data_IF_278489767649
#
_entry.id   IF_278489767649
#
_cell.length_a   1.000
_cell.length_b   1.000
_cell.length_c   1.000
_cell.angle_alpha   90.00
_cell.angle_beta   90.00
_cell.angle_gamma   90.00
#
_symmetry.space_group_name_H-M   'P 1'
#
loop_
_entity.id
_entity.type
_entity.pdbx_description
1 polymer ?
#
# COMPACT_ATOMS: atom_id res chain seq x y z
N UNK A 1 -59.30 -16.95 -104.15
CA UNK A 1 -58.52 -18.21 -102.80
C UNK A 1 -59.81 -17.83 -101.89
N UNK A 2 -60.54 -18.74 -101.43
CA UNK A 2 -61.48 -18.18 -100.81
C UNK A 2 -61.90 -18.99 -99.69
N UNK A 3 -62.40 -18.15 -98.88
CA UNK A 3 -63.26 -18.61 -97.85
C UNK A 3 -63.37 -19.64 -96.31
N UNK A 4 -63.09 -20.50 -96.96
CA UNK A 4 -62.45 -21.83 -96.17
C UNK A 4 -61.41 -21.82 -95.28
N UNK A 5 -60.22 -21.48 -95.94
CA UNK A 5 -58.57 -21.27 -95.34
C UNK A 5 -58.70 -19.75 -94.45
N UNK A 6 -59.22 -18.89 -94.63
CA UNK A 6 -59.96 -17.96 -93.52
C UNK A 6 -60.55 -18.76 -92.27
N UNK A 7 -61.27 -19.61 -92.61
CA UNK A 7 -61.97 -19.50 -91.31
C UNK A 7 -61.07 -20.75 -90.44
N UNK A 8 -60.49 -22.04 -91.11
CA UNK A 8 -59.29 -22.50 -90.57
C UNK A 8 -58.06 -21.72 -90.27
N UNK A 9 -57.83 -20.65 -90.53
CA UNK A 9 -56.89 -19.78 -89.64
C UNK A 9 -57.27 -18.91 -88.32
N UNK A 10 -59.10 -18.40 -88.81
CA UNK A 10 -59.79 -17.80 -87.45
C UNK A 10 -59.63 -18.71 -86.18
N UNK A 11 -60.23 -20.30 -86.66
CA UNK A 11 -60.22 -21.02 -85.98
C UNK A 11 -58.85 -21.12 -85.03
N UNK A 12 -57.70 -21.56 -85.73
CA UNK A 12 -56.47 -22.01 -85.57
C UNK A 12 -56.17 -20.43 -84.41
N UNK A 13 -56.29 -19.40 -84.79
CA UNK A 13 -56.16 -18.21 -83.77
C UNK A 13 -56.83 -18.34 -82.35
N UNK A 14 -58.15 -18.61 -82.64
CA UNK A 14 -59.13 -18.74 -81.58
C UNK A 14 -58.58 -19.96 -80.44
N UNK A 15 -58.13 -20.84 -81.17
CA UNK A 15 -57.24 -21.66 -80.12
C UNK A 15 -55.96 -21.51 -79.50
N UNK A 16 -55.27 -20.85 -80.46
CA UNK A 16 -54.06 -20.41 -79.96
C UNK A 16 -54.35 -19.28 -78.47
N UNK A 17 -55.12 -18.32 -78.88
CA UNK A 17 -55.64 -17.54 -78.03
C UNK A 17 -56.19 -18.10 -76.73
N UNK A 18 -57.02 -19.06 -76.87
CA UNK A 18 -57.21 -19.64 -75.68
C UNK A 18 -56.57 -20.49 -75.14
N UNK A 19 -55.29 -21.14 -75.63
CA UNK A 19 -54.68 -21.89 -75.35
C UNK A 19 -53.09 -20.78 -74.50
N UNK A 20 -53.51 -18.98 -74.93
CA UNK A 20 -52.23 -18.45 -74.19
C UNK A 20 -53.40 -17.94 -73.40
N UNK A 21 -54.58 -17.94 -72.74
CA UNK A 21 -54.81 -17.76 -71.92
C UNK A 21 -54.78 -18.40 -70.73
N UNK A 22 -55.39 -19.85 -71.31
CA UNK A 22 -55.07 -20.81 -70.41
C UNK A 22 -53.71 -21.31 -69.45
N UNK A 23 -52.61 -20.99 -70.47
CA UNK A 23 -51.34 -20.88 -69.87
C UNK A 23 -50.81 -19.32 -68.87
N UNK A 24 -51.59 -18.19 -69.26
CA UNK A 24 -51.33 -17.41 -68.46
C UNK A 24 -52.31 -17.48 -67.22
N UNK A 25 -53.55 -17.97 -67.34
CA UNK A 25 -53.95 -18.22 -65.78
C UNK A 25 -53.50 -19.36 -64.98
N UNK A 26 -52.73 -19.80 -65.75
CA UNK A 26 -51.61 -20.92 -64.91
C UNK A 26 -50.21 -20.77 -64.23
N UNK A 27 -50.11 -19.59 -65.22
CA UNK A 27 -48.44 -18.85 -64.49
C UNK A 27 -49.25 -17.42 -63.69
N UNK A 28 -50.21 -17.33 -63.68
CA UNK A 28 -50.56 -16.49 -62.55
C UNK A 28 -51.04 -17.11 -60.97
N UNK A 29 -51.99 -18.53 -61.17
CA UNK A 29 -51.85 -19.03 -60.24
C UNK A 29 -50.70 -19.52 -59.44
N UNK A 30 -49.84 -20.19 -60.22
CA UNK A 30 -49.01 -20.31 -59.94
C UNK A 30 -47.98 -19.40 -59.17
N UNK A 31 -48.17 -18.59 -59.51
CA UNK A 31 -47.41 -16.91 -58.48
C UNK A 31 -48.00 -16.83 -57.65
N UNK A 32 -49.09 -16.98 -57.09
CA UNK A 32 -50.23 -16.49 -56.23
C UNK A 32 -49.94 -17.75 -55.19
N UNK A 33 -49.89 -19.25 -55.46
CA UNK A 33 -49.35 -20.45 -54.81
C UNK A 33 -47.86 -20.01 -54.36
N UNK A 34 -47.18 -19.11 -55.12
CA UNK A 34 -45.41 -18.92 -54.54
C UNK A 34 -45.69 -18.45 -53.50
N UNK A 35 -46.69 -17.15 -53.62
CA UNK A 35 -46.62 -16.02 -52.73
C UNK A 35 -47.19 -16.24 -51.06
N UNK A 36 -48.23 -17.03 -51.46
CA UNK A 36 -48.49 -17.58 -50.48
C UNK A 36 -47.51 -18.43 -49.46
N UNK A 37 -47.02 -18.99 -50.19
CA UNK A 37 -45.82 -20.09 -49.37
C UNK A 37 -44.69 -18.64 -48.85
N UNK A 38 -44.50 -17.60 -49.20
CA UNK A 38 -43.49 -17.11 -48.94
C UNK A 38 -44.30 -16.05 -47.74
N UNK A 39 -45.08 -15.44 -47.98
CA UNK A 39 -46.24 -15.26 -47.19
C UNK A 39 -46.58 -15.61 -45.53
N UNK A 40 -46.87 -17.14 -46.00
CA UNK A 40 -46.45 -17.94 -44.51
C UNK A 40 -45.73 -18.30 -44.16
N UNK A 41 -44.25 -18.13 -44.85
CA UNK A 41 -42.91 -18.30 -44.06
C UNK A 41 -42.48 -17.02 -43.58
N UNK A 42 -42.81 -15.87 -44.38
CA UNK A 42 -42.51 -14.74 -43.72
C UNK A 42 -43.79 -14.32 -42.36
N UNK A 43 -44.47 -14.71 -42.09
CA UNK A 43 -45.29 -14.95 -40.86
C UNK A 43 -44.81 -15.52 -40.02
N UNK A 44 -44.51 -16.91 -39.75
CA UNK A 44 -43.43 -17.71 -39.12
C UNK A 44 -42.34 -16.79 -39.00
N UNK A 45 -41.41 -16.22 -39.44
CA UNK A 45 -40.36 -15.69 -39.23
C UNK A 45 -40.68 -14.23 -38.03
N UNK A 46 -41.95 -13.64 -38.39
CA UNK A 46 -42.44 -11.90 -37.52
C UNK A 46 -42.99 -12.48 -36.93
N UNK A 47 -43.23 -14.18 -36.29
CA UNK A 47 -43.54 -14.29 -35.28
C UNK A 47 -42.89 -14.76 -34.42
N UNK A 48 -41.72 -15.04 -35.14
CA UNK A 48 -40.61 -15.65 -34.20
C UNK A 48 -39.70 -14.56 -33.08
N UNK A 49 -40.16 -14.06 -31.92
CA UNK A 49 -39.92 -13.47 -30.25
C UNK A 49 -38.13 -13.95 -30.45
N UNK A 50 -36.70 -13.48 -30.87
CA UNK A 50 -36.26 -13.73 -30.43
C UNK A 50 -35.72 -13.26 -28.98
N UNK A 51 -35.92 -13.63 -28.23
CA UNK A 51 -35.69 -13.07 -26.37
C UNK A 51 -34.45 -13.49 -26.20
N UNK A 52 -33.55 -12.92 -25.46
CA UNK A 52 -32.00 -13.12 -25.32
C UNK A 52 -32.45 -13.36 -23.96
N UNK A 53 -32.35 -15.15 -23.62
CA UNK A 53 -32.32 -15.54 -22.68
C UNK A 53 -31.10 -15.28 -21.37
N UNK A 54 -30.41 -14.24 -21.48
CA UNK A 54 -29.54 -13.80 -20.68
C UNK A 54 -29.92 -12.16 -20.70
N UNK A 55 -31.15 -12.05 -21.22
CA UNK A 55 -31.45 -10.01 -20.89
C UNK A 55 -31.70 -10.06 -19.58
N UNK A 56 -30.63 -9.23 -18.73
CA UNK A 56 -31.60 -9.59 -16.91
C UNK A 56 -30.91 -9.97 -16.24
N UNK A 57 -29.41 -11.20 -16.70
CA UNK A 57 -28.78 -11.80 -15.99
C UNK A 57 -27.40 -11.22 -15.20
N UNK A 58 -28.08 -10.54 -14.33
CA UNK A 58 -26.65 -9.62 -13.61
C UNK A 58 -25.51 -10.50 -13.23
N UNK A 59 -24.46 -10.42 -13.75
CA UNK A 59 -22.80 -11.30 -13.10
C UNK A 59 -23.28 -11.34 -11.78
N UNK A 60 -23.40 -12.37 -11.22
CA UNK A 60 -23.55 -12.15 -9.37
C UNK A 60 -22.14 -12.14 -8.65
N UNK A 61 -20.96 -11.84 -9.79
CA UNK A 61 -19.99 -12.00 -9.64
C UNK A 61 -18.93 -10.31 -9.07
N UNK A 62 -20.22 -9.59 -10.21
CA UNK A 62 -19.99 -7.93 -10.33
C UNK A 62 -19.45 -7.27 -9.29
N UNK A 63 -20.31 -7.59 -7.98
CA UNK A 63 -20.33 -7.03 -6.69
C UNK A 63 -18.28 -7.68 -6.12
N UNK A 64 -18.45 -8.74 -6.23
CA UNK A 64 -16.78 -8.87 -5.79
C UNK A 64 -15.85 -8.38 -5.91
N UNK A 65 -15.42 -7.50 -5.14
CA UNK A 65 -14.44 -6.57 -4.85
C UNK A 65 -12.64 -7.47 -5.52
N UNK A 66 -12.64 -6.95 -6.49
CA UNK A 66 -11.40 -8.18 -7.60
C UNK A 66 -10.44 -7.15 -6.69
N UNK A 67 -10.02 -6.34 -6.54
CA UNK A 67 -9.13 -5.36 -6.37
C UNK A 67 -8.75 -5.76 -4.87
N UNK A 68 -7.46 -6.65 -5.07
CA UNK A 68 -6.60 -7.30 -4.15
C UNK A 68 -5.68 -5.97 -2.94
N UNK A 69 -5.77 -5.41 -2.83
CA UNK A 69 -4.98 -4.45 -2.15
C UNK A 69 -4.24 -5.36 -1.42
N UNK A 70 -2.62 -4.94 -1.61
CA UNK A 70 -1.79 -5.66 -0.85
C UNK A 70 -2.28 -5.03 0.82
N UNK A 71 -2.16 -6.20 1.72
CA UNK A 71 -2.42 -6.01 3.18
C UNK A 71 -1.28 -5.47 3.78
N UNK A 72 -0.26 -6.17 3.19
CA UNK A 72 1.76 -5.76 3.85
C UNK A 72 1.75 -4.32 3.34
N UNK A 73 1.06 -3.74 2.80
CA UNK A 73 1.52 -2.81 2.04
C UNK A 73 1.34 -1.25 3.53
N UNK A 74 0.29 -1.53 4.44
CA UNK A 74 0.55 -0.94 5.38
C UNK A 74 1.70 -1.45 6.80
N UNK A 75 2.00 -2.47 6.34
CA UNK A 75 2.92 -2.85 7.65
C UNK A 75 4.17 -1.94 8.33
N UNK A 76 4.22 -1.65 9.28
CA UNK A 76 4.98 -0.11 9.55
C UNK A 76 6.10 -0.77 10.55
N UNK A 77 7.35 -0.39 9.95
CA UNK A 77 8.56 -1.18 10.93
C UNK A 77 8.17 -0.57 13.28
N UNK A 78 8.11 -2.04 13.74
CA UNK A 78 7.85 -1.69 15.00
C UNK A 78 9.52 -1.24 15.43
N UNK A 79 10.38 -1.21 14.84
CA UNK A 79 11.39 -0.40 15.79
C UNK A 79 11.79 1.40 15.15
N UNK A 80 10.75 1.65 14.24
CA UNK A 80 11.32 2.57 13.53
C UNK A 80 10.42 3.88 14.66
N UNK A 81 11.59 5.08 14.83
CA UNK A 81 11.55 5.70 16.11
C UNK A 81 10.99 5.38 17.50
N UNK A 82 12.04 4.14 17.60
CA UNK A 82 12.55 3.97 19.00
C UNK A 82 13.57 5.16 19.50
N UNK A 83 13.12 5.82 20.39
CA UNK A 83 14.26 6.62 21.06
C UNK A 83 15.34 6.01 21.77
N UNK A 84 16.52 6.69 21.75
CA UNK A 84 17.67 5.76 22.71
C UNK A 84 17.41 6.90 24.36
N UNK A 85 17.15 5.71 25.30
CA UNK A 85 17.29 6.10 26.62
C UNK A 85 18.14 6.63 27.22
N UNK A 86 19.51 6.58 26.32
CA UNK A 86 20.78 6.69 27.06
C UNK A 86 21.16 8.33 26.57
N UNK A 87 20.74 8.68 25.51
CA UNK A 87 20.64 10.33 24.77
C UNK A 87 20.72 11.09 26.07
N UNK A 88 19.56 10.73 27.00
CA UNK A 88 19.07 12.24 27.66
C UNK A 88 19.40 11.38 29.36
N UNK A 89 20.95 10.91 29.08
CA UNK A 89 21.58 10.25 31.05
C UNK A 89 22.22 11.73 31.17
N UNK A 90 22.01 12.81 32.17
CA UNK A 90 22.27 14.02 32.62
C UNK A 90 23.79 13.29 33.41
N UNK A 91 24.43 13.68 33.42
CA UNK A 91 25.34 14.12 35.17
C UNK A 91 25.05 14.17 36.13
N UNK A 92 25.96 13.84 37.13
CA UNK A 92 25.36 13.75 38.49
C UNK A 92 25.64 14.82 39.61
N UNK A 93 25.61 16.20 38.87
CA UNK A 93 26.35 17.41 39.05
C UNK A 93 25.61 17.39 40.67
N UNK A 94 24.33 17.44 41.20
CA UNK A 94 24.22 17.27 42.80
C UNK A 94 25.20 16.50 43.60
N UNK A 95 25.40 15.54 43.12
CA UNK A 95 26.58 14.51 43.76
C UNK A 95 28.19 15.44 44.08
N UNK A 96 28.69 15.68 42.80
CA UNK A 96 29.71 17.04 42.83
C UNK A 96 29.60 17.87 43.57
N UNK A 97 28.52 18.60 43.71
CA UNK A 97 28.09 19.90 44.70
C UNK A 97 28.12 19.72 45.70
N UNK A 98 27.62 18.29 46.24
CA UNK A 98 27.71 18.28 47.91
C UNK A 98 28.95 18.24 48.06
N UNK A 99 30.17 16.95 47.29
CA UNK A 99 30.86 16.82 47.70
C UNK A 99 31.92 18.26 48.11
N UNK A 100 31.84 19.14 46.54
CA UNK A 100 31.99 20.55 46.78
C UNK A 100 31.99 21.06 48.45
N UNK A 101 30.74 21.29 48.78
CA UNK A 101 30.34 21.41 50.14
C UNK A 101 30.63 21.15 51.16
N UNK A 102 30.49 19.93 51.28
CA UNK A 102 31.28 19.15 52.34
C UNK A 102 32.96 19.27 52.42
N UNK A 103 33.54 19.08 51.30
CA UNK A 103 35.06 20.09 51.14
C UNK A 103 35.29 21.61 51.66
N UNK A 104 34.32 22.83 51.30
CA UNK A 104 34.40 23.71 51.91
C UNK A 104 34.03 24.04 53.25
N UNK A 105 33.09 23.17 54.06
CA UNK A 105 32.80 23.25 55.55
C UNK A 105 33.60 22.56 56.58
N UNK A 106 34.29 21.71 56.04
CA UNK A 106 36.10 21.01 56.60
C UNK A 106 36.92 22.10 56.00
N UNK A 107 37.16 22.72 54.89
CA UNK A 107 38.05 23.88 55.14
C UNK A 107 37.84 25.11 56.09
N UNK A 108 36.50 25.35 56.10
CA UNK A 108 36.11 26.82 56.96
C UNK A 108 36.46 26.43 58.58
N UNK A 109 35.97 25.21 59.01
CA UNK A 109 35.93 24.40 60.44
C UNK A 109 37.50 24.42 60.62
N UNK A 110 38.32 24.06 59.71
CA UNK A 110 39.80 23.97 59.67
C UNK A 110 40.25 25.70 60.10
N UNK A 111 39.97 26.18 59.13
CA UNK A 111 40.59 27.93 59.15
C UNK A 111 39.80 28.65 60.45
N UNK A 112 38.62 28.43 60.72
CA UNK A 112 37.93 28.81 62.24
C UNK A 112 38.83 28.21 63.42
N UNK A 113 39.23 26.78 63.12
CA UNK A 113 39.67 26.22 64.43
C UNK A 113 41.37 27.23 64.89
N UNK A 114 41.66 27.12 63.65
CA UNK A 114 43.24 27.67 63.39
C UNK A 114 43.04 28.90 63.60
N UNK A 115 42.23 29.65 63.23
CA UNK A 115 41.77 31.19 63.84
C UNK A 115 41.89 31.52 65.02
N UNK A 116 41.27 30.38 65.70
CA UNK A 116 41.29 30.16 67.52
C UNK A 116 42.46 29.42 67.90
N UNK A 117 43.23 29.18 67.28
CA UNK A 117 44.71 28.04 67.92
C UNK A 117 46.05 29.02 67.65
N UNK A 118 46.14 29.75 66.58
CA UNK A 118 47.26 30.33 65.75
C UNK A 118 47.58 31.20 65.95
N UNK A 119 47.94 32.18 66.23
CA UNK A 119 48.93 33.78 65.75
C UNK A 119 48.97 33.87 64.52
N UNK A 120 48.97 35.40 63.74
CA UNK A 120 48.89 35.53 62.86
C UNK A 120 50.03 34.24 61.49
N UNK A 121 51.04 33.83 61.93
CA UNK A 121 52.06 33.62 61.18
C UNK A 121 52.08 32.12 60.17
N UNK A 122 51.11 31.20 60.66
CA UNK A 122 50.61 29.59 60.43
C UNK A 122 49.31 29.79 59.77
N UNK A 123 48.82 30.72 59.51
CA UNK A 123 47.69 30.63 58.96
C UNK A 123 47.74 31.04 57.10
N UNK A 124 48.58 31.59 56.80
CA UNK A 124 49.06 32.06 55.52
C UNK A 124 49.96 30.72 54.58
N UNK A 125 50.36 30.13 55.40
CA UNK A 125 51.14 28.92 54.89
C UNK A 125 50.15 27.77 54.63
N UNK A 126 49.09 27.24 55.81
CA UNK A 126 47.96 26.37 55.63
C UNK A 126 46.94 26.71 54.76
N UNK A 127 47.14 27.94 54.57
CA UNK A 127 45.86 28.70 53.62
C UNK A 127 46.30 28.37 52.05
N UNK A 128 47.62 28.54 52.05
CA UNK A 128 48.16 28.10 50.31
C UNK A 128 48.09 26.83 50.07
N UNK A 129 48.38 26.00 51.63
CA UNK A 129 48.37 24.02 51.18
C UNK A 129 46.22 23.75 50.71
N UNK A 130 45.58 24.25 51.76
CA UNK A 130 44.43 24.00 51.36
C UNK A 130 43.77 24.55 49.98
N UNK A 131 44.34 26.02 49.61
CA UNK A 131 44.18 26.19 48.04
C UNK A 131 44.36 25.00 47.03
N UNK A 132 45.63 24.98 47.61
CA UNK A 132 46.04 24.11 46.19
C UNK A 132 45.07 22.56 46.53
N UNK A 133 45.08 21.93 47.42
CA UNK A 133 43.91 20.72 47.98
C UNK A 133 42.45 21.34 47.42
N UNK A 134 42.09 22.32 47.15
CA UNK A 134 40.81 22.50 46.66
C UNK A 134 40.91 22.33 45.23
N UNK A 135 41.94 23.06 44.89
CA UNK A 135 41.80 22.68 43.48
C UNK A 135 42.20 21.58 42.84
N UNK A 136 43.08 20.58 43.42
CA UNK A 136 43.20 18.81 43.67
C UNK A 136 41.66 18.34 43.54
N UNK A 137 40.92 18.63 44.47
CA UNK A 137 39.48 18.19 44.56
C UNK A 137 38.72 18.82 43.55
N UNK A 138 38.95 19.44 43.05
CA UNK A 138 37.84 20.08 42.14
C UNK A 138 38.51 20.09 40.48
N UNK A 139 39.93 19.30 40.58
CA UNK A 139 40.08 18.40 39.21
C UNK A 139 39.71 17.44 39.37
N UNK A 140 39.90 16.46 40.35
CA UNK A 140 39.11 15.66 40.55
C UNK A 140 37.82 15.01 40.41
N UNK A 141 36.65 15.74 40.51
CA UNK A 141 35.54 15.86 40.51
C UNK A 141 35.33 16.17 39.19
N UNK A 142 36.18 16.92 38.23
CA UNK A 142 35.72 17.27 37.13
C UNK A 142 36.63 15.79 35.76
N UNK A 143 37.43 15.18 36.36
CA UNK A 143 37.44 14.02 35.61
C UNK A 143 37.00 13.16 36.36
N UNK A 144 35.99 13.21 37.22
CA UNK A 144 34.79 11.31 37.53
C UNK A 144 33.64 11.90 36.89
N UNK A 145 33.50 13.49 36.73
CA UNK A 145 32.37 13.80 36.03
C UNK A 145 32.47 13.59 34.40
N UNK A 146 33.59 14.03 33.86
CA UNK A 146 34.33 13.80 31.89
C UNK A 146 34.14 11.68 32.21
N UNK A 147 34.69 11.16 33.23
CA UNK A 147 34.45 9.72 32.90
C UNK A 147 32.93 9.21 32.90
N UNK A 148 31.61 10.05 33.69
CA UNK A 148 30.80 9.64 34.11
C UNK A 148 29.92 10.34 32.57
N UNK A 149 30.33 11.55 31.90
CA UNK A 149 29.63 11.64 30.47
C UNK A 149 30.43 10.87 29.71
N UNK A 150 31.41 10.69 29.58
CA UNK A 150 31.87 9.68 28.28
C UNK A 150 31.80 8.32 28.66
N UNK A 151 31.27 7.38 29.74
CA UNK A 151 30.39 6.72 30.03
C UNK A 151 28.78 6.58 29.36
N UNK A 152 28.11 7.50 29.69
CA UNK A 152 26.97 8.20 29.27
C UNK A 152 27.10 7.82 27.66
N UNK A 153 27.76 8.87 26.75
CA UNK A 153 27.83 8.92 25.41
C UNK A 153 28.27 7.51 24.60
N UNK A 154 28.86 7.05 25.26
CA UNK A 154 29.55 5.43 25.11
C UNK A 154 28.28 4.55 24.92
N UNK A 155 27.29 4.83 26.00
CA UNK A 155 25.95 4.19 26.71
C UNK A 155 25.04 3.96 25.66
N UNK A 156 24.66 5.94 25.12
CA UNK A 156 23.95 6.03 23.58
C UNK A 156 24.49 5.75 22.66
N UNK A 157 26.14 5.79 22.68
CA UNK A 157 26.30 5.25 20.96
C UNK A 157 26.06 3.67 21.12
N UNK A 158 26.66 3.11 21.93
CA UNK A 158 26.29 1.14 21.57
C UNK A 158 25.15 1.25 21.54
N UNK A 159 23.89 1.63 22.18
CA UNK A 159 22.48 1.29 22.21
C UNK A 159 21.74 2.17 20.66
N UNK A 160 22.32 3.53 20.18
CA UNK A 160 22.16 3.64 19.15
C UNK A 160 22.21 2.71 17.67
N UNK A 161 23.31 2.30 18.05
CA UNK A 161 24.13 1.21 16.98
C UNK A 161 23.22 -0.09 16.71
N UNK A 162 23.36 0.00 18.41
CA UNK A 162 21.51 -1.30 18.49
C UNK A 162 20.43 -1.45 18.13
N UNK A 163 19.91 0.24 18.18
CA UNK A 163 18.72 0.55 17.98
C UNK A 163 18.67 0.74 16.09
N UNK A 164 19.43 1.32 15.83
CA UNK A 164 19.99 1.40 13.99
C UNK A 164 19.68 -0.05 13.66
N UNK A 165 20.53 -1.18 14.32
CA UNK A 165 20.23 -2.30 13.99
C UNK A 165 19.07 -3.24 13.60
N UNK A 166 18.39 -3.00 14.63
CA UNK A 166 16.99 -3.60 14.78
C UNK A 166 15.76 -2.72 13.92
N UNK A 167 16.32 -1.36 13.86
CA UNK A 167 15.03 -0.55 12.49
C UNK A 167 15.61 -1.26 10.97
N UNK A 168 17.06 -1.14 10.80
CA UNK A 168 17.23 -2.06 9.82
C UNK A 168 16.76 -3.47 9.37
N UNK A 169 16.71 -4.43 10.61
CA UNK A 169 16.15 -5.43 10.34
C UNK A 169 14.39 -5.60 10.15
N UNK A 170 14.14 -4.32 10.88
CA UNK A 170 12.98 -4.41 10.64
C UNK A 170 12.47 -3.38 9.80
N UNK A 171 12.93 -2.91 9.13
CA UNK A 171 12.70 -2.53 7.75
C UNK A 171 12.76 -3.72 6.52
N UNK A 172 13.92 -4.58 6.82
CA UNK A 172 14.17 -5.64 5.54
C UNK A 172 12.82 -6.79 6.18
N UNK A 173 12.46 -7.04 7.45
CA UNK A 173 11.29 -7.97 7.67
C UNK A 173 9.84 -7.41 6.78
N UNK A 174 9.34 -5.80 6.62
CA UNK A 174 8.77 -5.11 6.36
C UNK A 174 8.95 -5.15 4.66
N UNK A 175 9.90 -5.31 4.07
CA UNK A 175 9.86 -5.38 2.62
C UNK A 175 9.87 -6.52 2.08
N UNK A 176 10.30 -7.51 3.22
CA UNK A 176 9.72 -9.51 2.54
C UNK A 176 8.41 -8.93 2.65
N UNK A 177 7.52 -8.55 3.38
CA UNK A 177 6.18 -9.04 3.98
C UNK A 177 5.35 -8.44 2.98
N UNK A 178 5.81 -6.69 2.42
CA UNK A 178 5.23 -6.26 1.36
C UNK A 178 5.75 -6.86 -0.07
N UNK A 179 6.92 -7.54 -0.20
CA UNK A 179 7.10 -8.49 -1.84
C UNK A 179 6.14 -9.70 -1.55
N UNK A 180 6.10 -10.61 -0.63
CA UNK A 180 4.84 -11.44 -0.68
C UNK A 180 3.44 -10.86 -0.14
N UNK A 181 3.17 -10.05 0.04
CA UNK A 181 1.54 -9.63 -0.15
C UNK A 181 1.50 -9.11 -1.81
N UNK A 182 2.28 -8.37 -2.15
CA UNK A 182 2.65 -8.12 -3.84
C UNK A 182 2.62 -9.77 -4.76
N UNK A 183 3.17 -10.33 -4.51
CA UNK A 183 3.50 -11.80 -5.06
C UNK A 183 2.12 -12.46 -5.13
N UNK A 184 1.75 -12.63 -3.81
CA UNK A 184 -0.13 -13.25 -3.47
C UNK A 184 -0.92 -12.27 -4.45
N UNK A 185 -1.08 -11.07 -4.48
CA UNK A 185 -1.79 -9.98 -5.44
C UNK A 185 -1.87 -10.80 -7.61
N UNK A 186 -0.31 -10.55 -7.36
CA UNK A 186 -0.10 -10.93 -8.85
C UNK A 186 -0.55 -12.74 -8.96
N UNK A 187 -0.41 -13.43 -7.84
CA UNK A 187 -0.71 -14.64 -8.12
C UNK A 187 -2.49 -14.76 -8.15
N UNK A 188 -3.00 -13.90 -7.67
CA UNK A 188 -4.71 -14.32 -7.62
C UNK A 188 -5.24 -13.72 -8.75
N UNK A 189 -3.90 -12.46 -8.99
CA UNK A 189 -4.52 -11.93 -11.01
C UNK A 189 -4.34 -13.12 -11.53
N UNK A 190 -2.96 -13.70 -11.88
CA UNK A 190 -2.78 -14.61 -12.89
C UNK A 190 -3.91 -15.34 -12.53
N UNK A 191 -4.32 -16.32 -11.47
CA UNK A 191 -5.22 -17.20 -11.16
C UNK A 191 -6.79 -16.75 -11.79
N UNK A 192 -7.28 -15.45 -11.82
CA UNK A 192 -8.48 -14.49 -12.28
C UNK A 192 -8.09 -14.96 -14.27
N UNK A 193 -6.78 -14.41 -14.33
CA UNK A 193 -6.84 -14.35 -16.26
C UNK A 193 -7.07 -15.59 -16.77
N UNK A 194 -6.35 -17.08 -15.89
CA UNK A 194 -6.31 -18.18 -16.51
C UNK A 194 -7.96 -18.71 -16.36
N UNK A 195 -8.36 -18.60 -14.94
CA UNK A 195 -9.71 -18.24 -14.97
C UNK A 195 -10.80 -18.02 -16.14
N UNK A 196 -10.33 -17.07 -16.74
CA UNK A 196 -11.12 -16.48 -17.49
C UNK A 196 -10.89 -16.75 -19.45
N UNK A 197 -10.05 -17.70 -19.44
CA UNK A 197 -9.73 -17.88 -20.70
C UNK A 197 -10.59 -19.59 -21.17
#
# INVERSE_FOLDING_TARGET
MGKRARRQQAATMAEMNRMSQEQFEYFQAEKRAQQEVVDQQRQQYEAFDFQNPFEGVQNPYASLQTNFENLASGARNVYAGIENPYEDLTVNMRQAEFQAEQGERQRANILSNLRQAAGSTGIASLAQVLANQGVEQARKASIDIGEQEQANQLRAQREAGRLDQLEREGEQKRDLLERKGQAQVEEFERQKENKML
#
